data_IF_869814584487
#
_entry.id   IF_869814584487
#
_cell.length_a   1.000
_cell.length_b   1.000
_cell.length_c   1.000
_cell.angle_alpha   90.00
_cell.angle_beta   90.00
_cell.angle_gamma   90.00
#
_symmetry.space_group_name_H-M   'P 1'
#
loop_
_entity.id
_entity.type
_entity.pdbx_description
1 polymer ?
#
# COMPACT_ATOMS: atom_id res chain seq x y z
N UNK A 1 39.89 -56.71 5.51
CA UNK A 1 39.71 -56.20 6.95
C UNK A 1 38.99 -54.77 6.67
N UNK A 2 37.78 -54.62 7.02
CA UNK A 2 36.70 -53.40 6.64
C UNK A 2 35.03 -53.79 6.30
N UNK A 3 34.47 -54.13 7.26
CA UNK A 3 33.40 -54.28 7.77
C UNK A 3 33.23 -54.21 9.02
N UNK A 4 31.90 -52.73 9.44
CA UNK A 4 30.85 -52.73 10.28
C UNK A 4 30.57 -51.41 10.40
N UNK A 5 28.99 -51.28 9.78
CA UNK A 5 27.93 -50.87 10.65
C UNK A 5 27.91 -49.59 11.04
N UNK A 6 27.14 -48.73 10.72
CA UNK A 6 26.03 -47.89 10.70
C UNK A 6 25.82 -46.48 11.93
N UNK A 7 24.97 -46.20 12.01
CA UNK A 7 23.66 -45.10 12.86
C UNK A 7 25.16 -43.66 12.37
N UNK A 8 24.34 -42.74 11.62
CA UNK A 8 23.05 -41.67 12.16
C UNK A 8 22.71 -40.74 11.75
N UNK A 9 21.50 -41.04 10.32
CA UNK A 9 20.09 -40.15 11.06
C UNK A 9 20.03 -38.37 10.33
N UNK A 10 19.44 -37.76 9.54
CA UNK A 10 18.54 -36.63 9.90
C UNK A 10 19.67 -35.48 10.48
N UNK A 11 19.21 -34.54 9.77
CA UNK A 11 18.19 -33.25 9.58
C UNK A 11 18.06 -32.36 8.32
N UNK A 12 17.20 -32.43 7.58
CA UNK A 12 16.87 -31.56 6.51
C UNK A 12 17.02 -29.98 7.27
N UNK A 13 17.42 -29.49 6.18
CA UNK A 13 17.58 -28.15 5.57
C UNK A 13 16.30 -27.43 6.12
N UNK A 14 15.84 -26.80 7.86
CA UNK A 14 15.22 -26.13 7.67
C UNK A 14 15.65 -24.89 8.87
N UNK A 15 15.64 -23.86 8.64
CA UNK A 15 15.19 -22.86 9.49
C UNK A 15 15.90 -21.15 8.69
N UNK A 16 15.24 -20.79 7.61
CA UNK A 16 15.72 -19.62 7.23
C UNK A 16 13.76 -18.87 7.06
N UNK A 17 13.34 -18.48 8.22
CA UNK A 17 12.45 -18.01 8.12
C UNK A 17 12.30 -16.99 9.90
N UNK A 18 13.08 -16.05 10.13
CA UNK A 18 12.67 -14.49 10.65
C UNK A 18 12.60 -13.55 9.12
N UNK A 19 11.24 -13.36 9.38
CA UNK A 19 10.76 -12.53 8.61
C UNK A 19 11.02 -11.36 9.63
N UNK A 20 11.45 -10.16 9.29
CA UNK A 20 11.54 -8.68 10.16
C UNK A 20 10.34 -8.71 10.46
N UNK A 21 9.87 -8.29 11.40
CA UNK A 21 8.49 -7.73 11.55
C UNK A 21 9.37 -6.15 12.28
N UNK A 22 8.83 -5.56 11.23
CA UNK A 22 9.16 -3.86 11.53
C UNK A 22 7.86 -3.27 12.62
N UNK A 23 8.25 -2.76 13.32
CA UNK A 23 7.37 -2.53 14.68
C UNK A 23 8.05 -1.15 14.50
N UNK A 24 7.08 -0.08 13.62
CA UNK A 24 7.35 1.31 13.44
C UNK A 24 6.58 1.71 14.52
N UNK A 25 7.32 2.57 16.04
CA UNK A 25 6.55 3.14 17.05
C UNK A 25 5.54 4.22 16.22
N UNK A 26 4.32 4.33 17.46
CA UNK A 26 3.53 5.35 16.84
C UNK A 26 4.31 6.65 17.07
N UNK A 27 4.71 7.62 15.82
CA UNK A 27 4.93 8.67 16.19
C UNK A 27 4.22 10.09 16.54
N UNK A 28 4.26 9.79 17.82
CA UNK A 28 3.65 10.80 18.58
C UNK A 28 3.69 12.36 18.41
N UNK A 29 4.60 13.07 17.53
CA UNK A 29 5.41 14.08 16.55
C UNK A 29 4.75 14.22 15.48
N UNK A 30 3.90 13.36 15.15
CA UNK A 30 3.46 13.44 13.48
C UNK A 30 2.37 14.75 12.76
N UNK A 31 3.09 14.94 12.45
CA UNK A 31 2.46 16.53 11.59
C UNK A 31 1.61 16.17 10.96
N UNK A 32 -0.21 16.37 11.51
CA UNK A 32 -1.09 15.86 10.56
C UNK A 32 -1.01 15.50 9.64
N UNK A 33 -1.04 14.65 8.59
CA UNK A 33 -1.11 14.56 7.27
C UNK A 33 -2.33 14.88 6.67
N UNK A 34 -2.33 16.25 6.65
CA UNK A 34 -3.93 16.85 5.66
C UNK A 34 -3.69 16.25 4.52
N UNK A 35 -4.56 16.04 3.30
CA UNK A 35 -5.02 15.71 2.08
C UNK A 35 -4.72 17.13 1.34
N UNK A 36 -4.33 17.56 0.67
CA UNK A 36 -4.30 18.53 -0.28
C UNK A 36 -4.53 18.05 -2.06
N UNK A 37 -5.87 17.59 -2.26
CA UNK A 37 -6.17 17.44 -4.00
C UNK A 37 -5.48 18.42 -5.52
N UNK A 38 -5.21 19.32 -4.94
CA UNK A 38 -4.68 20.30 -6.00
C UNK A 38 -3.44 19.55 -6.75
N UNK A 39 -2.97 19.47 -5.67
CA UNK A 39 -1.34 19.13 -5.43
C UNK A 39 -1.34 18.02 -6.69
N UNK A 40 -2.41 17.15 -6.46
CA UNK A 40 -2.28 15.27 -7.15
C UNK A 40 -3.08 15.57 -8.44
N UNK A 41 -3.89 17.02 -8.93
CA UNK A 41 -4.65 17.11 -9.89
C UNK A 41 -4.30 16.43 -11.38
N UNK A 42 -2.44 16.19 -11.39
CA UNK A 42 -2.00 15.88 -12.18
C UNK A 42 -2.32 14.83 -13.07
N UNK A 43 -2.96 13.69 -11.95
CA UNK A 43 -3.02 12.32 -12.03
C UNK A 43 -4.26 12.50 -12.94
N UNK A 44 -5.07 12.40 -13.01
CA UNK A 44 -6.66 12.94 -13.78
C UNK A 44 -6.03 12.74 -15.11
N UNK A 45 -7.19 11.56 -15.82
CA UNK A 45 -6.68 10.88 -17.50
C UNK A 45 -6.32 10.19 -17.26
N UNK A 46 -4.86 10.05 -16.51
CA UNK A 46 -3.54 9.17 -16.59
C UNK A 46 -4.57 7.36 -16.14
N UNK A 47 -4.04 6.30 -16.63
CA UNK A 47 -4.14 5.08 -16.26
C UNK A 47 -3.38 4.40 -14.84
N UNK A 48 -4.33 4.28 -13.89
CA UNK A 48 -4.14 3.71 -12.71
C UNK A 48 -2.82 2.46 -12.67
N UNK A 49 -2.36 3.23 -12.13
CA UNK A 49 -0.94 1.91 -11.83
C UNK A 49 -0.48 2.12 -10.25
N UNK A 50 0.27 0.89 -9.73
CA UNK A 50 0.74 1.29 -8.75
C UNK A 50 1.80 2.48 -8.41
N UNK A 51 2.44 2.78 -9.36
CA UNK A 51 3.34 4.31 -9.24
C UNK A 51 2.70 5.65 -9.27
N UNK A 52 1.46 5.61 -10.18
CA UNK A 52 0.56 6.71 -10.02
C UNK A 52 -0.13 7.13 -8.73
N UNK A 53 -0.54 5.86 -8.43
CA UNK A 53 -1.03 5.67 -6.41
C UNK A 53 -0.29 6.10 -5.70
N UNK A 54 1.16 5.76 -5.50
CA UNK A 54 2.26 6.17 -4.73
C UNK A 54 2.52 8.05 -4.71
N UNK A 55 2.87 8.04 -6.86
CA UNK A 55 2.92 9.88 -6.97
C UNK A 55 1.76 10.60 -6.06
N UNK A 56 0.72 10.17 -6.74
CA UNK A 56 -0.57 10.89 -6.14
C UNK A 56 -0.99 10.77 -4.57
N UNK A 57 -0.32 10.22 -3.56
CA UNK A 57 -0.47 9.85 -2.48
C UNK A 57 0.44 11.11 -2.03
N UNK A 58 1.61 10.73 -2.45
CA UNK A 58 2.74 11.80 -2.02
C UNK A 58 2.87 13.32 -2.26
N UNK A 59 2.01 13.23 -3.26
CA UNK A 59 2.01 14.59 -3.98
C UNK A 59 0.65 15.76 -2.80
N UNK A 60 -0.51 14.71 -2.45
CA UNK A 60 -1.19 15.36 -2.06
C UNK A 60 -1.00 15.19 -0.43
N UNK A 61 0.44 14.70 -0.16
CA UNK A 61 0.41 14.62 1.20
C UNK A 61 -0.50 13.53 1.98
N UNK A 62 -1.28 12.84 1.46
CA UNK A 62 -2.39 11.79 1.97
C UNK A 62 -1.85 11.16 2.73
N UNK A 63 -2.29 10.76 4.46
CA UNK A 63 -1.75 9.77 4.78
C UNK A 63 -1.55 7.89 4.85
N UNK A 64 -3.47 8.33 4.18
CA UNK A 64 -3.81 7.19 2.85
C UNK A 64 -4.53 7.44 1.89
N UNK A 65 -4.74 6.53 1.37
CA UNK A 65 -5.68 6.22 -0.55
C UNK A 65 -6.48 5.55 -0.31
N UNK A 66 -7.32 5.60 -1.33
CA UNK A 66 -8.27 5.02 -1.74
C UNK A 66 -9.00 4.83 -3.06
N UNK A 67 -8.41 4.05 -3.91
CA UNK A 67 -9.00 3.62 -5.32
C UNK A 67 -10.54 3.34 -5.49
N UNK A 68 -11.13 4.15 -6.33
CA UNK A 68 -12.50 3.50 -5.86
C UNK A 68 -13.28 3.64 -7.90
N UNK A 69 -13.36 1.99 -7.88
CA UNK A 69 -13.75 1.38 -8.97
C UNK A 69 -15.41 1.49 -9.60
N UNK A 70 -15.80 1.60 -11.07
CA UNK A 70 -16.90 1.69 -11.39
C UNK A 70 -18.05 1.06 -10.46
N UNK A 71 -18.74 1.57 -10.08
CA UNK A 71 -19.91 0.43 -9.04
C UNK A 71 -19.32 0.38 -7.90
N UNK A 72 -18.41 0.80 -7.47
CA UNK A 72 -18.11 0.03 -5.84
C UNK A 72 -18.74 1.04 -4.92
N UNK A 73 -19.70 0.49 -3.91
CA UNK A 73 -20.29 0.96 -2.82
C UNK A 73 -18.75 1.69 -2.15
N UNK A 74 -19.21 2.34 -1.61
CA UNK A 74 -18.56 2.96 -0.51
C UNK A 74 -19.16 4.40 0.09
N UNK A 75 -19.06 4.41 1.65
CA UNK A 75 -19.69 4.82 2.29
C UNK A 75 -18.93 6.15 2.61
N UNK A 76 -19.89 7.17 2.81
CA UNK A 76 -19.65 8.72 2.95
C UNK A 76 -19.04 9.05 4.20
N UNK A 77 -18.13 8.14 4.79
CA UNK A 77 -17.34 8.92 6.33
C UNK A 77 -16.15 9.73 5.55
N UNK A 78 -16.15 10.55 6.51
CA UNK A 78 -14.92 12.07 6.11
C UNK A 78 -13.93 11.58 6.50
N UNK A 79 -12.82 11.55 6.15
CA UNK A 79 -11.29 11.28 6.52
C UNK A 79 -10.62 12.26 5.50
N UNK A 80 -10.00 13.66 6.47
CA UNK A 80 -9.02 14.20 6.40
C UNK A 80 -7.41 14.13 5.16
N UNK A 81 -7.43 13.22 6.13
CA UNK A 81 -5.69 12.50 5.42
C UNK A 81 -5.62 11.05 4.56
N UNK A 82 -7.28 11.39 3.89
CA UNK A 82 -7.36 10.10 2.92
C UNK A 82 -7.50 11.43 1.65
N UNK A 83 -6.80 10.51 0.35
CA UNK A 83 -6.69 10.73 -0.67
C UNK A 83 -8.01 9.78 -1.18
N UNK A 84 -8.51 9.95 -2.35
CA UNK A 84 -10.24 9.24 -2.84
C UNK A 84 -9.16 9.31 -4.59
N UNK A 85 -9.13 8.40 -5.37
CA UNK A 85 -8.87 8.52 -6.82
C UNK A 85 -10.29 7.77 -7.12
N UNK A 86 -10.86 8.07 -8.28
CA UNK A 86 -12.07 7.47 -8.86
C UNK A 86 -11.76 7.31 -10.12
N UNK A 87 -11.97 6.02 -10.79
CA UNK A 87 -11.64 5.74 -12.11
C UNK A 87 -12.94 5.18 -12.81
N UNK A 88 -12.70 5.17 -14.16
CA UNK A 88 -13.88 4.66 -15.26
C UNK A 88 -13.47 2.96 -15.43
N UNK A 89 -14.60 2.80 -16.48
CA UNK A 89 -13.98 1.21 -16.81
C UNK A 89 -13.14 0.98 -17.68
N UNK A 90 -12.23 1.86 -17.67
CA UNK A 90 -10.60 1.83 -18.52
C UNK A 90 -9.31 1.87 -17.34
N UNK A 91 -9.93 2.21 -16.07
CA UNK A 91 -9.23 2.14 -15.79
C UNK A 91 -8.18 3.80 -15.23
N UNK A 92 -8.53 4.44 -15.71
CA UNK A 92 -8.48 5.95 -15.79
C UNK A 92 -8.94 7.00 -15.00
N UNK A 93 -7.73 7.50 -14.68
CA UNK A 93 -8.17 8.40 -13.19
C UNK A 93 -9.53 9.55 -13.85
N UNK A 94 -10.58 9.64 -13.42
CA UNK A 94 -11.67 10.72 -13.97
C UNK A 94 -11.66 11.86 -12.45
N UNK A 95 -11.20 11.33 -11.29
CA UNK A 95 -11.89 11.92 -10.19
C UNK A 95 -10.42 11.92 -9.16
N UNK A 96 -9.72 13.05 -8.49
CA UNK A 96 -9.30 13.59 -7.62
C UNK A 96 -9.97 14.12 -6.34
N UNK A 97 -9.75 14.08 -4.75
CA UNK A 97 -10.10 14.33 -3.84
C UNK A 97 -10.29 14.04 -2.81
N UNK A 98 -10.13 14.59 -1.79
CA UNK A 98 -10.07 14.48 0.04
C UNK A 98 -11.06 13.85 0.36
N UNK A 99 -10.86 13.06 1.31
CA UNK A 99 -11.98 13.21 2.51
C UNK A 99 -12.34 11.03 2.60
#
# INVERSE_FOLDING_TARGET
>A
MFTRILLVSAATLALAACSSVDLSEPDNNAIPRICNADNASHVTGKRMTTALEQEAKRASGAGIIRVIRPGQMVTKDYRSERLNLQLNDHDTVVRVYCG
#
